data_IF_219245338492
#
_entry.id   IF_219245338492
#
_cell.length_a   1.000
_cell.length_b   1.000
_cell.length_c   1.000
_cell.angle_alpha   90.00
_cell.angle_beta   90.00
_cell.angle_gamma   90.00
#
_symmetry.space_group_name_H-M   'P 1'
#
loop_
_entity.id
_entity.type
_entity.pdbx_description
1 polymer ?
#
# COMPACT_ATOMS: atom_id res chain seq x y z
N UNK A 1 2.88 1.81 -30.50
CA UNK A 1 2.66 2.88 -29.28
C UNK A 1 3.18 2.97 -28.00
N UNK A 2 4.05 3.58 -27.61
CA UNK A 2 4.52 3.85 -26.35
C UNK A 2 4.09 3.21 -25.63
N UNK A 3 3.18 3.58 -25.15
CA UNK A 3 2.07 3.02 -24.50
C UNK A 3 2.30 1.49 -24.05
N UNK A 4 1.91 0.94 -24.86
CA UNK A 4 1.63 -0.08 -25.10
C UNK A 4 2.39 -0.86 -25.18
N UNK A 5 4.28 -0.73 -24.99
CA UNK A 5 5.28 -1.09 -25.12
C UNK A 5 6.17 -0.66 -23.67
N UNK A 6 5.83 0.43 -22.77
CA UNK A 6 5.76 1.09 -21.89
C UNK A 6 4.87 -0.36 -20.64
N UNK A 7 3.60 -0.38 -20.82
CA UNK A 7 2.84 -1.79 -20.18
C UNK A 7 3.36 -2.98 -20.05
N UNK A 8 3.73 -3.66 -20.92
CA UNK A 8 4.60 -4.45 -20.98
C UNK A 8 5.87 -4.81 -20.20
N UNK A 9 6.60 -3.60 -20.79
CA UNK A 9 7.93 -3.76 -19.85
C UNK A 9 7.81 -3.70 -18.48
N UNK A 10 6.58 -2.72 -18.32
CA UNK A 10 6.65 -2.38 -16.94
C UNK A 10 5.57 -4.36 -16.05
N UNK A 11 4.94 -4.90 -16.53
CA UNK A 11 4.89 -6.28 -16.40
C UNK A 11 6.06 -7.03 -16.03
N UNK A 12 7.35 -6.94 -16.45
CA UNK A 12 8.31 -7.65 -16.31
C UNK A 12 9.11 -6.80 -14.55
N UNK A 13 8.83 -5.85 -14.44
CA UNK A 13 9.24 -5.76 -12.93
C UNK A 13 8.29 -6.70 -12.00
N UNK A 14 9.33 -7.08 -11.34
CA UNK A 14 8.77 -8.30 -10.16
C UNK A 14 8.73 -6.88 -9.03
N UNK A 15 7.56 -6.56 -8.22
CA UNK A 15 7.51 -6.48 -7.24
C UNK A 15 6.56 -6.86 -6.07
N UNK A 16 7.16 -6.27 -4.72
CA UNK A 16 6.28 -6.76 -3.54
C UNK A 16 4.61 -6.20 -3.60
N UNK A 17 3.94 -6.91 -3.15
CA UNK A 17 2.78 -6.54 -3.11
C UNK A 17 2.44 -5.82 -1.40
N UNK A 18 1.55 -4.52 -1.63
CA UNK A 18 1.92 -4.35 -0.44
C UNK A 18 0.12 -3.43 -0.62
N UNK A 19 -0.58 -3.36 0.90
CA UNK A 19 -1.40 -2.71 0.92
C UNK A 19 -1.82 -1.34 2.22
N UNK A 20 -1.55 -0.36 1.30
CA UNK A 20 -1.71 1.16 2.10
C UNK A 20 -2.79 1.17 2.75
N UNK A 21 -3.12 2.14 4.48
CA UNK A 21 -4.20 1.52 5.45
C UNK A 21 -4.35 2.36 6.07
N UNK A 22 -5.03 3.35 6.33
CA UNK A 22 -5.24 4.44 6.82
C UNK A 22 -6.68 4.69 7.48
N UNK A 23 -7.02 5.62 7.92
CA UNK A 23 -8.53 5.92 8.27
C UNK A 23 -8.77 7.86 8.57
N UNK A 24 -9.58 8.34 8.10
CA UNK A 24 -9.79 9.56 8.17
C UNK A 24 -10.13 10.21 9.52
N UNK A 25 -10.90 11.34 9.75
CA UNK A 25 -11.13 12.38 10.71
C UNK A 25 -11.98 11.99 11.52
N UNK A 26 -13.13 10.90 10.66
CA UNK A 26 -14.29 10.62 11.29
C UNK A 26 -14.41 9.00 11.66
N UNK A 27 -12.97 8.38 11.77
CA UNK A 27 -12.45 7.25 11.71
C UNK A 27 -12.88 6.24 10.59
N UNK A 28 -13.40 6.63 9.66
CA UNK A 28 -13.30 5.84 8.52
C UNK A 28 -12.39 4.89 8.15
N UNK A 29 -12.44 3.94 7.63
CA UNK A 29 -10.89 3.07 7.47
C UNK A 29 -11.06 2.78 6.17
N UNK A 30 -9.64 2.85 5.22
CA UNK A 30 -9.82 3.06 4.27
C UNK A 30 -8.55 2.17 3.84
N UNK A 31 -8.03 0.92 2.52
CA UNK A 31 -7.31 0.09 2.52
C UNK A 31 -7.41 0.37 0.54
N UNK A 32 -5.95 0.39 0.28
CA UNK A 32 -5.27 -0.10 -1.58
C UNK A 32 -4.37 -0.56 -1.57
N UNK A 33 -4.38 -1.59 -2.62
CA UNK A 33 -3.53 -2.47 -2.69
C UNK A 33 -2.55 -1.78 -3.81
N UNK A 34 -1.22 -1.58 -3.57
CA UNK A 34 -0.04 -0.96 -4.12
C UNK A 34 0.99 -1.89 -4.65
N UNK A 35 1.80 -1.64 -5.55
CA UNK A 35 2.93 -2.19 -5.79
C UNK A 35 4.07 -1.41 -6.05
N UNK A 36 3.73 0.25 -5.57
CA UNK A 36 4.74 1.20 -6.34
C UNK A 36 5.27 1.72 -5.26
N UNK A 37 5.29 1.10 -4.01
CA UNK A 37 6.02 1.18 -2.67
C UNK A 37 7.78 1.59 -3.23
N UNK A 38 8.60 2.47 -2.56
CA UNK A 38 9.86 2.51 -2.28
C UNK A 38 10.69 3.09 -0.95
N UNK A 39 11.77 2.50 -0.62
CA UNK A 39 12.71 3.39 0.26
C UNK A 39 13.00 4.56 -0.27
N UNK A 40 12.80 5.92 0.09
CA UNK A 40 12.85 7.23 -0.47
C UNK A 40 14.67 7.54 0.78
N UNK A 41 14.65 7.88 1.37
CA UNK A 41 15.89 7.61 2.56
C UNK A 41 15.97 6.85 3.38
N UNK A 42 16.93 6.55 4.19
CA UNK A 42 17.34 6.14 5.22
C UNK A 42 17.54 6.49 6.39
N UNK A 43 18.31 8.02 6.61
CA UNK A 43 18.30 8.97 7.67
C UNK A 43 18.27 10.20 6.68
N UNK A 44 16.91 10.56 7.59
CA UNK A 44 15.61 9.85 8.41
C UNK A 44 14.59 8.90 7.31
N UNK A 45 14.54 8.02 7.87
CA UNK A 45 13.74 7.08 7.25
C UNK A 45 12.23 7.77 6.64
N UNK A 46 12.58 7.13 4.90
CA UNK A 46 11.25 8.07 4.63
C UNK A 46 11.11 6.94 3.77
N UNK A 47 9.13 7.21 3.15
CA UNK A 47 9.36 6.38 1.91
C UNK A 47 8.26 6.82 1.33
N UNK A 48 7.90 6.56 0.02
CA UNK A 48 7.03 6.77 -0.72
C UNK A 48 6.08 5.82 -1.62
N UNK A 49 5.14 6.33 -2.00
CA UNK A 49 3.70 4.74 -2.83
C UNK A 49 3.30 6.18 -3.63
N UNK A 50 2.94 5.54 -5.36
CA UNK A 50 2.22 6.29 -5.43
C UNK A 50 0.55 5.83 -5.73
N UNK A 51 -0.10 6.67 -5.67
CA UNK A 51 -1.56 6.76 -5.25
C UNK A 51 -2.51 7.24 -6.35
N UNK A 52 -3.39 6.22 -7.06
CA UNK A 52 -4.12 6.87 -8.09
C UNK A 52 -5.72 8.31 -7.37
N UNK A 53 -5.67 8.84 -8.25
CA UNK A 53 -6.33 9.92 -7.73
C UNK A 53 -7.93 9.56 -7.67
N UNK A 54 -8.39 8.51 -8.05
CA UNK A 54 -9.40 7.89 -8.30
C UNK A 54 -9.90 7.01 -7.25
N UNK A 55 -8.74 6.60 -6.51
CA UNK A 55 -8.78 5.59 -5.45
C UNK A 55 -9.18 6.39 -4.35
N UNK A 56 -10.69 6.00 -3.36
CA UNK A 56 -10.84 6.75 -2.26
C UNK A 56 -10.09 7.04 -1.16
N UNK A 57 -8.79 6.14 -0.75
CA UNK A 57 -7.79 6.65 0.12
C UNK A 57 -7.54 7.66 -0.45
N UNK A 58 -6.73 8.22 -1.43
CA UNK A 58 -6.28 9.19 -2.12
C UNK A 58 -6.69 10.72 -1.16
N UNK A 59 -7.80 10.94 -1.30
CA UNK A 59 -7.75 12.27 -0.87
C UNK A 59 -8.34 11.81 0.69
N UNK A 60 -7.22 11.04 1.09
CA UNK A 60 -7.55 10.76 3.25
C UNK A 60 -6.08 10.96 3.37
N UNK A 61 -5.07 11.00 2.46
CA UNK A 61 -3.36 11.03 2.63
C UNK A 61 -3.27 12.10 2.21
N UNK A 62 -3.31 13.03 3.49
CA UNK A 62 -3.09 14.52 3.64
C UNK A 62 -2.13 14.59 4.49
N UNK A 63 -0.93 15.43 4.32
CA UNK A 63 0.02 15.57 5.12
C UNK A 63 -0.07 15.99 6.30
N UNK A 64 0.27 14.86 7.47
CA UNK A 64 -0.15 14.88 8.71
C UNK A 64 -0.93 14.13 9.12
N UNK A 65 -1.18 12.97 8.18
CA UNK A 65 -2.19 12.07 8.27
C UNK A 65 -1.15 10.57 8.38
N UNK A 66 -1.68 9.73 9.43
CA UNK A 66 -0.99 8.50 9.82
C UNK A 66 -1.54 7.35 8.55
N UNK A 67 -0.63 6.67 8.25
CA UNK A 67 -0.74 5.37 7.28
C UNK A 67 -0.05 4.56 7.60
N UNK A 68 -0.41 3.10 7.29
CA UNK A 68 0.67 1.81 7.67
C UNK A 68 0.71 1.49 5.75
N UNK A 69 2.12 1.08 5.57
CA UNK A 69 2.34 0.42 4.47
C UNK A 69 2.22 -1.28 4.66
N UNK A 70 1.63 -1.95 4.64
CA UNK A 70 2.02 -3.20 4.65
C UNK A 70 2.22 -4.35 3.81
N UNK A 71 3.52 -4.31 3.92
CA UNK A 71 3.97 -5.35 3.21
C UNK A 71 3.60 -7.22 3.22
N UNK A 72 2.92 -7.54 2.12
CA UNK A 72 1.78 -8.89 2.47
C UNK A 72 2.67 -10.46 2.48
N UNK A 73 2.45 -10.97 2.92
CA UNK A 73 3.06 -12.48 3.06
C UNK A 73 1.82 -13.51 2.24
N UNK A 74 2.52 -14.32 1.39
CA UNK A 74 2.40 -14.94 0.65
C UNK A 74 0.59 -15.82 1.10
N UNK A 75 0.62 -16.13 2.35
CA UNK A 75 -0.90 -15.96 2.26
C UNK A 75 -2.31 -15.18 2.22
N UNK A 76 -1.81 -13.87 1.92
CA UNK A 76 -2.59 -13.10 1.82
C UNK A 76 -3.02 -12.31 0.44
N UNK A 77 -2.94 -13.27 -0.31
CA UNK A 77 -3.14 -12.77 -1.68
C UNK A 77 -5.05 -12.05 -1.63
N UNK A 78 -5.88 -12.67 -0.64
CA UNK A 78 -7.09 -12.87 -0.76
C UNK A 78 -7.33 -11.09 -0.58
N UNK A 79 -6.13 -10.97 0.24
CA UNK A 79 -6.56 -9.44 0.74
C UNK A 79 -6.06 -8.60 -0.59
N UNK A 80 -5.26 -9.01 -1.09
CA UNK A 80 -4.41 -7.76 -2.36
C UNK A 80 -5.69 -7.85 -3.06
N UNK A 81 -6.31 -8.99 -3.69
CA UNK A 81 -7.49 -8.99 -4.47
C UNK A 81 -8.63 -8.03 -4.02
N UNK A 82 -8.95 -8.47 -2.40
CA UNK A 82 -9.97 -7.77 -2.03
C UNK A 82 -9.57 -5.85 -1.91
N UNK A 83 -8.20 -5.58 -1.91
CA UNK A 83 -8.25 -4.35 -1.64
C UNK A 83 -7.84 -3.34 -3.37
N UNK A 84 -7.62 -4.18 -3.74
CA UNK A 84 -7.60 -3.56 -5.81
C UNK A 84 -9.02 -3.65 -6.29
N UNK A 85 -10.28 -4.37 -5.78
CA UNK A 85 -11.24 -4.13 -6.51
C UNK A 85 -12.37 -3.15 -6.33
N UNK A 86 -12.79 -1.90 -6.96
CA UNK A 86 -13.64 -0.57 -6.43
C UNK A 86 -15.16 -1.73 -6.03
N UNK A 87 -15.36 -3.10 -6.29
CA UNK A 87 -16.70 -3.79 -6.43
C UNK A 87 -16.49 -4.31 -4.81
N UNK A 88 -15.48 -4.48 -4.58
CA UNK A 88 -14.91 -5.12 -3.09
C UNK A 88 -14.85 -4.12 -1.87
N UNK A 89 -15.06 -2.61 -2.28
CA UNK A 89 -14.56 -1.79 -1.03
C UNK A 89 -15.07 -1.94 -0.12
N UNK A 90 -16.33 -2.17 0.27
CA UNK A 90 -17.62 -2.33 1.60
C UNK A 90 -16.58 -3.32 1.85
N UNK A 91 -15.36 -4.28 1.85
CA UNK A 91 -15.41 -5.77 2.44
C UNK A 91 -14.18 -5.61 2.62
N UNK A 92 -13.52 -4.20 2.45
CA UNK A 92 -11.60 -4.56 3.14
C UNK A 92 -11.51 -4.75 4.21
N UNK A 93 -12.28 -4.46 5.45
CA UNK A 93 -12.36 -4.34 6.40
C UNK A 93 -13.41 -5.66 7.51
N UNK A 94 -14.14 -5.85 6.28
CA UNK A 94 -15.09 -7.13 6.97
C UNK A 94 -14.58 -8.28 7.42
N UNK A 95 -13.64 -8.19 8.03
CA UNK A 95 -12.85 -9.59 8.21
C UNK A 95 -11.78 -9.47 9.34
N UNK A 96 -11.35 -10.71 10.23
CA UNK A 96 -10.48 -10.41 11.26
C UNK A 96 -9.39 -10.47 11.18
N UNK A 97 -8.38 -10.12 10.12
CA UNK A 97 -7.09 -9.77 9.56
C UNK A 97 -6.69 -8.16 10.01
N UNK A 98 -7.39 -7.47 10.36
CA UNK A 98 -6.92 -6.25 10.81
C UNK A 98 -6.83 -5.57 11.92
N UNK A 99 -5.90 -4.90 12.78
CA UNK A 99 -6.26 -4.08 13.85
C UNK A 99 -6.32 -3.04 13.87
N UNK A 100 -7.61 -2.59 14.15
CA UNK A 100 -8.32 -0.94 13.90
C UNK A 100 -7.83 -0.10 15.24
N UNK A 101 -7.17 0.03 16.02
CA UNK A 101 -7.20 0.37 17.31
C UNK A 101 -6.90 1.72 17.20
N UNK A 102 -5.85 1.69 16.72
CA UNK A 102 -5.31 3.36 15.81
C UNK A 102 -4.96 3.17 14.31
N UNK A 103 -3.58 3.68 13.90
CA UNK A 103 -3.71 3.01 12.23
C UNK A 103 -3.68 1.76 11.86
N UNK A 104 -4.97 1.87 11.11
CA UNK A 104 -5.32 0.06 10.75
C UNK A 104 -3.97 -0.58 10.38
N UNK A 105 -4.13 -1.91 10.84
CA UNK A 105 -2.68 -2.76 9.65
C UNK A 105 -3.00 -4.02 9.57
N UNK A 106 -2.69 -4.51 8.98
CA UNK A 106 -2.49 -6.47 8.24
C UNK A 106 -1.89 -6.94 9.70
N UNK A 107 -2.60 -7.59 9.87
CA UNK A 107 -2.26 -8.99 11.25
C UNK A 107 -1.48 -10.22 10.31
N UNK A 108 -0.29 -10.58 10.61
CA UNK A 108 0.26 -11.95 10.05
C UNK A 108 1.03 -11.33 8.46
N UNK A 109 1.17 -9.85 8.34
CA UNK A 109 2.16 -9.26 7.29
C UNK A 109 3.59 -9.53 7.54
N UNK A 110 3.99 -9.67 6.36
CA UNK A 110 5.03 -9.73 5.89
C UNK A 110 6.44 -8.67 6.80
N UNK A 111 5.60 -7.38 6.23
CA UNK A 111 5.90 -6.28 7.53
C UNK A 111 5.22 -4.90 7.33
N UNK A 112 4.87 -4.44 8.60
CA UNK A 112 3.72 -2.99 8.56
C UNK A 112 5.12 -2.22 8.78
N UNK A 113 5.09 -0.91 8.19
CA UNK A 113 5.63 0.15 8.26
C UNK A 113 4.49 1.58 8.71
N UNK A 114 4.39 2.05 9.94
CA UNK A 114 4.19 3.15 10.35
C UNK A 114 4.42 4.15 10.20
N UNK A 115 3.70 5.33 9.46
CA UNK A 115 4.56 5.97 8.81
C UNK A 115 3.35 7.36 8.90
N UNK A 116 3.95 8.73 8.60
CA UNK A 116 3.24 9.70 8.75
C UNK A 116 3.23 10.19 7.50
N UNK A 117 2.27 11.10 6.37
CA UNK A 117 2.46 11.44 5.57
C UNK A 117 3.14 13.02 5.95
N UNK A 118 3.92 13.15 5.07
CA UNK A 118 5.09 14.40 4.75
C UNK A 118 4.31 15.47 3.80
N UNK A 119 4.62 14.84 2.51
CA UNK A 119 4.07 15.48 1.25
C UNK A 119 3.59 14.77 0.18
N UNK A 120 2.82 15.43 -0.70
CA UNK A 120 2.09 14.44 -1.44
C UNK A 120 2.31 15.68 -2.48
N UNK A 121 2.84 14.88 -4.06
CA UNK A 121 3.31 15.59 -5.12
C UNK A 121 2.11 14.91 -6.38
N UNK A 122 1.30 15.83 -6.77
CA UNK A 122 0.21 16.22 -7.76
C UNK A 122 0.82 15.42 -8.79
N UNK A 123 0.74 14.39 -9.52
CA UNK A 123 1.41 13.84 -11.19
C UNK A 123 0.78 13.35 -11.93
N UNK A 124 -0.30 14.51 -13.00
CA UNK A 124 -1.45 13.36 -14.19
C UNK A 124 -2.34 12.36 -13.59
N UNK A 125 -2.57 11.62 -13.51
CA UNK A 125 -3.76 10.80 -12.88
C UNK A 125 -3.34 9.74 -11.40
N UNK A 126 -1.95 10.68 -11.03
CA UNK A 126 -1.87 9.99 -9.56
C UNK A 126 -1.39 10.96 -9.04
N UNK A 127 -1.03 10.87 -7.24
CA UNK A 127 -0.25 11.66 -6.79
C UNK A 127 1.10 10.60 -6.14
N UNK A 128 2.30 10.86 -5.77
CA UNK A 128 3.46 10.72 -5.23
C UNK A 128 3.06 10.81 -3.57
N UNK A 129 2.90 9.87 -2.26
CA UNK A 129 2.71 10.16 -1.54
C UNK A 129 4.00 10.06 -0.56
N UNK A 130 5.04 10.39 -0.05
CA UNK A 130 6.16 10.75 0.52
C UNK A 130 5.65 10.82 2.15
N UNK A 131 6.04 9.92 2.97
CA UNK A 131 6.00 9.45 4.20
C UNK A 131 6.83 9.57 5.17
N UNK A 132 7.32 10.38 6.14
CA UNK A 132 8.25 9.94 7.27
C UNK A 132 7.80 8.46 8.32
N UNK A 133 8.95 7.74 8.13
CA UNK A 133 8.87 6.31 8.65
C UNK A 133 8.34 6.34 10.60
N UNK A 134 7.90 6.14 11.24
CA UNK A 134 7.61 6.53 12.85
C UNK A 134 8.34 5.19 13.08
N UNK A 135 7.82 3.46 12.78
CA UNK A 135 7.99 2.80 13.32
C UNK A 135 7.66 1.76 12.19
N UNK A 136 8.32 0.24 12.15
CA UNK A 136 8.20 -0.76 11.73
C UNK A 136 8.73 -2.16 12.00
N UNK A 137 7.90 -3.07 11.91
CA UNK A 137 7.70 -4.68 12.61
C UNK A 137 7.83 -5.71 11.54
N UNK A 138 8.71 -6.51 10.91
CA UNK A 138 8.66 -7.87 10.45
C UNK A 138 8.35 -9.01 11.29
N UNK A 139 8.12 -9.85 10.16
CA UNK A 139 8.18 -11.22 10.36
C UNK A 139 9.53 -11.95 10.66
N UNK A 140 9.75 -12.96 11.09
CA UNK A 140 11.21 -13.43 11.39
C UNK A 140 12.06 -13.76 9.96
N UNK A 141 11.20 -14.34 9.13
CA UNK A 141 11.78 -14.75 8.10
C UNK A 141 11.25 -14.27 7.03
N UNK A 142 11.13 -14.77 5.17
CA UNK A 142 10.90 -13.59 4.11
C UNK A 142 10.09 -14.57 3.75
N UNK A 143 8.78 -14.14 3.50
CA UNK A 143 7.80 -14.81 3.08
C UNK A 143 6.90 -14.00 2.06
N UNK A 144 7.35 -13.13 1.14
CA UNK A 144 6.36 -11.98 1.04
C UNK A 144 5.97 -12.70 -0.25
N UNK A 145 4.68 -11.54 -0.78
CA UNK A 145 3.97 -11.79 -1.78
C UNK A 145 4.04 -11.05 -3.05
N UNK A 146 4.64 -11.49 -3.72
CA UNK A 146 5.60 -10.92 -5.15
C UNK A 146 4.53 -11.23 -6.60
N UNK A 147 4.50 -10.12 -7.33
CA UNK A 147 3.50 -9.92 -8.28
C UNK A 147 4.57 -9.26 -9.55
N UNK A 148 4.58 -10.42 -10.61
CA UNK A 148 5.31 -9.98 -11.85
C UNK A 148 4.72 -10.73 -12.95
N UNK A 149 4.45 -10.30 -14.15
CA UNK A 149 4.03 -10.49 -15.40
C UNK A 149 2.66 -11.00 -15.56
N UNK A 150 2.02 -9.94 -14.85
CA UNK A 150 0.28 -10.31 -14.65
C UNK A 150 -0.36 -11.08 -13.45
N UNK A 151 0.70 -11.72 -12.57
CA UNK A 151 0.24 -12.57 -11.69
C UNK A 151 1.04 -12.56 -10.52
N UNK A 152 0.52 -13.37 -9.43
CA UNK A 152 1.32 -13.55 -8.27
C UNK A 152 2.33 -15.00 -8.53
N UNK A 153 3.65 -14.17 -7.75
CA UNK A 153 4.71 -15.58 -8.14
C UNK A 153 4.01 -16.64 -6.81
N UNK A 154 4.36 -17.84 -6.99
CA UNK A 154 4.17 -19.23 -6.17
C UNK A 154 5.53 -18.76 -4.95
#
# INVERSE_FOLDING_TARGET
>A
MPKEQFLIAMRFLASSVSVVSAKDSSGKLYAMTASSVTSLTIDPPAILVCVNKGASIHDVLLPGVDLCINILSKEQQDISNLCSSKDSESLRYANDCWNTDETPFLKDAQSNIFSQVDEVISYNSHSIVIAKVLRAQSADSFNGLIYADGGYLA
#
